data_IF_533811705004
#
_entry.id   IF_533811705004
#
_cell.length_a   1.000
_cell.length_b   1.000
_cell.length_c   1.000
_cell.angle_alpha   90.00
_cell.angle_beta   90.00
_cell.angle_gamma   90.00
#
_symmetry.space_group_name_H-M   'P 1'
#
loop_
_entity.id
_entity.type
_entity.pdbx_description
1 polymer ?
#
# COMPACT_ATOMS: atom_id res chain seq x y z
N UNK A 1 3.60 -14.27 -6.52
CA UNK A 1 1.86 -14.50 -6.10
C UNK A 1 1.36 -14.61 -4.98
N UNK A 2 1.44 -15.92 -4.37
CA UNK A 2 0.73 -16.91 -3.78
C UNK A 2 1.29 -16.44 -2.48
N UNK A 3 2.26 -15.92 -2.18
CA UNK A 3 2.96 -15.01 -0.77
C UNK A 3 2.14 -14.13 -0.68
N UNK A 4 1.64 -13.13 -1.31
CA UNK A 4 0.98 -11.75 -1.52
C UNK A 4 -0.15 -11.72 -1.28
N UNK A 5 -0.81 -12.85 -1.24
CA UNK A 5 -2.33 -13.66 -1.20
C UNK A 5 -2.58 -13.99 -0.06
N UNK A 6 -1.10 -14.49 0.86
CA UNK A 6 -1.02 -15.08 1.89
C UNK A 6 -0.92 -13.88 3.03
N UNK A 7 -0.29 -12.90 2.68
CA UNK A 7 0.27 -11.53 3.56
C UNK A 7 -0.70 -10.72 3.64
N UNK A 8 -1.76 -10.62 2.34
CA UNK A 8 -3.23 -10.09 2.69
C UNK A 8 -4.54 -11.09 3.26
N UNK A 9 -4.59 -12.36 3.78
CA UNK A 9 -4.91 -12.97 4.37
C UNK A 9 -4.54 -12.91 5.93
N UNK A 10 -3.54 -12.60 6.14
CA UNK A 10 -3.09 -12.25 7.55
C UNK A 10 -3.28 -10.93 8.07
N UNK A 11 -3.35 -9.89 7.30
CA UNK A 11 -4.39 -8.86 7.32
C UNK A 11 -5.31 -8.92 7.36
N UNK A 12 -6.09 -9.75 7.66
CA UNK A 12 -7.56 -10.08 7.95
C UNK A 12 -8.65 -9.84 6.36
N UNK A 13 -8.55 -10.06 5.43
CA UNK A 13 -8.81 -9.72 4.24
C UNK A 13 -9.76 -10.69 4.15
N UNK A 14 -11.04 -10.68 3.89
CA UNK A 14 -11.81 -12.27 3.73
C UNK A 14 -11.61 -12.76 2.43
N UNK A 15 -11.86 -14.13 2.92
CA UNK A 15 -11.25 -15.18 1.49
C UNK A 15 -11.96 -15.29 0.35
N UNK A 16 -13.48 -14.63 0.71
CA UNK A 16 -13.81 -13.99 -0.32
C UNK A 16 -14.07 -13.13 -1.42
N UNK A 17 -13.00 -12.08 -1.03
CA UNK A 17 -12.69 -11.13 -1.83
C UNK A 17 -11.52 -11.64 -2.68
N UNK A 18 -10.76 -12.19 -1.58
CA UNK A 18 -9.53 -13.00 -2.26
C UNK A 18 -9.53 -13.81 -3.53
N UNK A 19 -10.23 -14.98 -3.32
CA UNK A 19 -10.96 -16.14 -4.04
C UNK A 19 -11.13 -15.26 -5.60
N UNK A 20 -11.10 -14.15 -5.77
CA UNK A 20 -11.77 -13.41 -6.67
C UNK A 20 -10.53 -12.93 -8.06
N UNK A 21 -11.21 -13.19 -9.64
CA UNK A 21 -10.11 -13.04 -10.23
C UNK A 21 -9.30 -11.10 -10.47
N UNK A 22 -10.51 -10.62 -9.88
CA UNK A 22 -9.50 -9.13 -9.14
C UNK A 22 -8.57 -9.10 -8.44
N UNK A 23 -8.73 -9.65 -7.18
CA UNK A 23 -7.69 -9.68 -6.37
C UNK A 23 -6.43 -10.71 -6.46
N UNK A 24 -6.76 -11.06 -7.72
CA UNK A 24 -5.49 -11.83 -7.92
C UNK A 24 -4.54 -11.01 -9.45
N UNK A 25 -5.17 -10.56 -10.04
CA UNK A 25 -4.55 -9.46 -10.94
C UNK A 25 -3.58 -8.29 -9.96
N UNK A 26 -4.66 -7.64 -9.20
CA UNK A 26 -4.16 -6.61 -8.50
C UNK A 26 -2.50 -7.45 -7.59
N UNK A 27 -2.78 -8.65 -6.85
CA UNK A 27 -1.92 -9.44 -6.21
C UNK A 27 -1.01 -9.52 -6.78
N UNK A 28 -0.85 -9.89 -8.07
CA UNK A 28 0.41 -9.90 -9.06
C UNK A 28 1.06 -8.64 -9.39
N UNK A 29 0.69 -7.70 -9.44
CA UNK A 29 1.31 -6.27 -9.30
C UNK A 29 1.74 -5.88 -7.99
N UNK A 30 0.62 -5.67 -7.11
CA UNK A 30 1.32 -5.63 -5.54
C UNK A 30 2.88 -6.37 -5.59
N UNK A 31 2.92 -7.51 -5.86
CA UNK A 31 3.75 -8.81 -5.72
C UNK A 31 5.64 -8.33 -6.20
N UNK A 32 5.16 -7.26 -7.50
CA UNK A 32 6.23 -7.23 -8.47
C UNK A 32 6.45 -5.42 -7.22
N UNK A 33 5.58 -4.57 -6.80
CA UNK A 33 6.20 -3.44 -6.17
C UNK A 33 6.84 -3.95 -4.92
N UNK A 34 6.07 -4.64 -3.72
CA UNK A 34 6.48 -5.07 -2.86
C UNK A 34 8.33 -6.03 -2.67
N UNK A 35 8.52 -7.06 -3.92
CA UNK A 35 9.66 -7.64 -4.40
C UNK A 35 10.79 -5.75 -5.20
N UNK A 36 10.58 -5.21 -5.64
CA UNK A 36 11.02 -3.98 -5.91
C UNK A 36 11.22 -3.35 -4.76
N UNK A 37 10.49 -3.39 -3.69
CA UNK A 37 10.73 -2.19 -1.93
C UNK A 37 11.66 -3.28 -1.74
N UNK A 38 11.29 -4.97 -1.51
CA UNK A 38 12.12 -5.27 -0.70
C UNK A 38 13.98 -4.79 -1.38
N UNK A 39 14.22 -5.34 -2.45
CA UNK A 39 15.25 -5.26 -3.13
C UNK A 39 16.19 -3.53 -2.95
N UNK A 40 15.17 -2.55 -2.67
CA UNK A 40 15.61 -1.42 -2.76
C UNK A 40 16.22 -1.19 -1.60
N UNK A 41 15.71 -1.95 -0.15
CA UNK A 41 15.87 -2.14 1.03
C UNK A 41 17.09 -2.46 1.32
N UNK A 42 17.91 -3.62 0.21
CA UNK A 42 18.98 -4.07 0.23
C UNK A 42 20.68 -2.81 0.05
N UNK A 43 20.05 -2.19 -0.47
CA UNK A 43 21.43 -1.00 -0.88
C UNK A 43 21.40 0.31 0.18
N UNK A 44 22.55 1.16 -0.03
CA UNK A 44 23.00 2.09 1.30
C UNK A 44 22.07 3.03 0.99
N UNK A 45 22.03 3.72 2.50
CA UNK A 45 20.70 4.29 2.51
C UNK A 45 20.28 5.28 1.48
N UNK A 46 21.49 6.21 0.71
CA UNK A 46 21.13 7.15 0.12
C UNK A 46 20.78 6.55 -1.70
N UNK A 47 21.07 5.41 -1.97
CA UNK A 47 20.49 4.71 -2.92
C UNK A 47 18.88 4.21 -2.82
N UNK A 48 19.20 3.98 -1.36
CA UNK A 48 17.10 3.91 -0.82
C UNK A 48 16.68 4.56 -1.24
N UNK A 49 16.78 5.60 -0.77
CA UNK A 49 16.00 7.36 -0.94
C UNK A 49 15.81 7.29 -2.09
N UNK A 50 16.49 7.54 -2.98
CA UNK A 50 16.76 7.84 -4.71
C UNK A 50 16.00 6.68 -5.45
N UNK A 51 15.67 5.35 -4.80
CA UNK A 51 15.08 4.61 -5.73
C UNK A 51 13.37 4.64 -4.87
N UNK A 52 13.17 4.91 -3.60
CA UNK A 52 12.25 5.32 -3.65
C UNK A 52 11.29 6.00 -4.07
N UNK A 53 12.23 7.51 -3.89
CA UNK A 53 11.42 8.71 -4.63
C UNK A 53 11.20 8.11 -5.67
N UNK A 54 12.10 7.52 -6.81
CA UNK A 54 11.75 7.45 -8.00
C UNK A 54 10.36 6.45 -8.30
N UNK A 55 10.31 5.17 -7.06
CA UNK A 55 8.74 4.51 -7.03
C UNK A 55 7.15 5.07 -6.36
N UNK A 56 7.41 6.37 -6.53
CA UNK A 56 6.29 6.76 -6.05
C UNK A 56 5.35 6.48 -6.45
N UNK A 57 5.35 7.13 -8.09
CA UNK A 57 4.35 6.84 -9.42
C UNK A 57 3.59 5.71 -9.47
N UNK A 58 4.70 4.61 -8.93
CA UNK A 58 4.37 3.09 -9.66
C UNK A 58 4.01 3.08 -8.29
N UNK A 59 3.68 3.15 -6.83
CA UNK A 59 3.18 3.18 -5.58
C UNK A 59 1.59 3.61 -5.82
N UNK A 60 1.64 5.04 -6.46
CA UNK A 60 0.06 5.60 -6.81
C UNK A 60 -0.58 4.99 -7.69
N UNK A 61 0.05 4.30 -8.69
CA UNK A 61 -0.66 3.35 -9.78
C UNK A 61 -0.93 2.09 -9.19
N UNK A 62 -0.27 1.52 -8.10
CA UNK A 62 -0.53 0.32 -7.27
C UNK A 62 -2.15 0.54 -6.25
N UNK A 63 -1.67 1.64 -5.84
CA UNK A 63 -2.88 2.45 -5.12
C UNK A 63 -4.18 2.64 -6.19
N UNK A 64 -4.26 2.98 -6.94
CA UNK A 64 -5.29 3.38 -8.20
C UNK A 64 -5.95 1.71 -8.73
N UNK A 65 -5.10 1.07 -8.53
CA UNK A 65 -5.13 -0.08 -9.17
C UNK A 65 -6.32 -0.97 -7.83
N UNK A 66 -5.90 -0.44 -6.65
CA UNK A 66 -6.53 -1.24 -5.63
C UNK A 66 -8.04 -0.86 -5.38
N UNK A 67 -7.98 0.57 -5.55
CA UNK A 67 -9.29 1.24 -5.89
C UNK A 67 -10.26 0.73 -6.96
N UNK A 68 -10.01 0.72 -7.94
CA UNK A 68 -11.16 0.39 -8.65
C UNK A 68 -11.12 -1.26 -8.69
N UNK A 69 -10.02 -1.82 -7.88
CA UNK A 69 -10.82 -3.72 -7.91
C UNK A 69 -11.21 -3.52 -6.76
N UNK A 70 -11.19 -2.34 -5.52
CA UNK A 70 -12.37 -2.90 -4.46
C UNK A 70 -13.73 -2.04 -4.85
N UNK A 71 -13.82 -1.08 -5.88
CA UNK A 71 -15.10 -0.66 -6.63
C UNK A 71 -15.82 -2.01 -7.51
N UNK A 72 -15.15 -2.71 -8.07
CA UNK A 72 -15.27 -4.05 -8.54
C UNK A 72 -15.70 -5.09 -8.19
N UNK A 73 -15.35 -5.53 -6.67
CA UNK A 73 -15.46 -6.62 -5.14
C UNK A 73 -17.09 -5.83 -5.24
N UNK A 74 -17.05 -4.55 -4.69
CA UNK A 74 -18.21 -3.72 -3.95
C UNK A 74 -19.49 -3.81 -4.64
N UNK A 75 -19.41 -3.40 -5.73
CA UNK A 75 -20.15 -3.76 -7.39
C UNK A 75 -20.72 -4.89 -7.46
N UNK A 76 -20.63 -5.97 -7.53
CA UNK A 76 -20.78 -7.31 -7.81
C UNK A 76 -22.27 -8.10 -7.03
N UNK A 77 -23.38 -7.99 -7.81
CA UNK A 77 -24.23 -8.38 -7.65
C UNK A 77 -23.78 -10.28 -7.81
N UNK A 78 -24.87 -10.40 -6.39
CA UNK A 78 -24.56 -12.29 -6.28
C UNK A 78 -25.24 -12.98 -7.65
N UNK A 79 -25.51 -13.97 -7.99
CA UNK A 79 -26.16 -14.42 -9.29
C UNK A 79 -27.40 -14.89 -8.75
N UNK A 80 -28.43 -14.60 -7.39
CA UNK A 80 -29.29 -14.18 -7.00
C UNK A 80 -29.93 -12.34 -6.79
N UNK A 81 -29.39 -11.53 -7.44
CA UNK A 81 -30.03 -9.94 -7.42
C UNK A 81 -29.35 -9.04 -6.57
N UNK A 82 -28.94 -9.74 -5.22
CA UNK A 82 -28.71 -8.73 -3.85
C UNK A 82 -27.32 -8.67 -4.12
N UNK A 83 -27.25 -7.54 -3.86
CA UNK A 83 -25.66 -6.49 -3.74
C UNK A 83 -25.37 -6.86 -2.18
N UNK A 84 -24.98 -8.30 -2.58
CA UNK A 84 -24.12 -8.26 -0.98
C UNK A 84 -22.89 -7.53 -0.79
N UNK A 85 -22.84 -6.75 0.20
CA UNK A 85 -21.75 -5.61 0.41
C UNK A 85 -20.93 -6.59 1.13
N UNK A 86 -19.35 -6.67 0.81
CA UNK A 86 -18.54 -7.51 1.14
C UNK A 86 -17.86 -6.73 2.45
N UNK A 87 -18.38 -5.63 2.80
CA UNK A 87 -17.53 -4.98 3.84
C UNK A 87 -18.73 -3.67 3.73
N UNK A 88 -18.96 -3.24 5.28
CA UNK A 88 -19.73 -1.41 5.47
C UNK A 88 -19.02 -0.31 4.83
N UNK A 89 -17.24 -0.39 4.42
CA UNK A 89 -16.41 0.27 4.11
C UNK A 89 -16.17 0.38 2.68
N UNK A 90 -16.52 -1.21 2.12
CA UNK A 90 -16.43 -1.21 0.79
C UNK A 90 -14.16 -0.91 0.24
N UNK A 91 -13.40 -0.99 1.66
CA UNK A 91 -12.45 -0.54 1.10
C UNK A 91 -11.92 -2.12 1.77
N UNK A 92 -11.00 -2.61 1.04
CA UNK A 92 -10.20 -3.97 1.23
C UNK A 92 -8.51 -4.20 0.99
N UNK A 93 -8.40 -4.34 -0.89
CA UNK A 93 -7.35 -4.09 -1.35
C UNK A 93 -6.58 -2.98 -1.21
N UNK A 94 -7.97 -1.57 -1.52
CA UNK A 94 -6.90 -0.30 -1.16
C UNK A 94 -6.49 0.13 -0.26
N UNK A 95 -7.31 -0.34 1.07
CA UNK A 95 -6.69 -0.02 2.81
C UNK A 95 -5.60 -0.79 3.00
N UNK A 96 -5.37 -2.28 2.60
CA UNK A 96 -4.10 -2.68 2.42
C UNK A 96 -2.56 -2.39 1.73
N UNK A 97 -2.88 -1.92 0.33
CA UNK A 97 -2.17 -1.16 -0.53
C UNK A 97 -1.91 0.13 0.29
N UNK A 98 -2.59 0.55 1.04
CA UNK A 98 -2.31 2.42 1.44
C UNK A 98 -1.74 2.07 3.16
N UNK A 99 -1.78 0.88 3.43
CA UNK A 99 -0.52 0.46 4.38
C UNK A 99 0.64 0.65 3.69
N UNK A 100 0.59 -0.06 3.07
CA UNK A 100 1.98 -0.09 2.45
C UNK A 100 2.62 0.96 1.68
N UNK A 101 1.93 1.78 0.99
CA UNK A 101 2.71 3.24 0.49
C UNK A 101 2.75 3.74 1.85
N UNK A 102 2.32 3.35 2.74
CA UNK A 102 2.55 4.56 4.23
C UNK A 102 3.60 4.01 5.18
N UNK A 103 3.89 3.02 4.77
CA UNK A 103 5.23 2.42 5.30
C UNK A 103 6.83 2.65 4.12
N UNK A 104 6.10 2.57 3.42
CA UNK A 104 7.03 3.17 1.71
C UNK A 104 7.92 4.91 1.82
N UNK A 105 6.60 5.42 2.24
CA UNK A 105 6.88 7.15 2.51
C UNK A 105 7.61 7.61 3.66
N UNK A 106 7.06 6.71 5.07
CA UNK A 106 7.76 7.01 6.15
C UNK A 106 9.76 6.18 5.98
N UNK A 107 9.52 5.58 5.43
CA UNK A 107 11.13 4.79 5.42
C UNK A 107 11.66 5.48 4.34
N UNK A 108 10.97 6.19 3.43
CA UNK A 108 11.60 7.35 2.30
C UNK A 108 11.66 8.85 3.60
N UNK A 109 10.96 8.98 4.50
CA UNK A 109 11.57 10.44 4.84
C UNK A 109 12.54 10.03 6.08
N UNK A 110 12.47 8.80 6.64
CA UNK A 110 13.16 8.26 7.70
C UNK A 110 14.92 8.64 6.84
N UNK A 111 15.07 8.10 5.86
CA UNK A 111 16.40 8.13 5.07
C UNK A 111 16.51 9.59 4.74
N UNK A 112 16.36 10.68 4.63
CA UNK A 112 16.35 11.68 4.74
C UNK A 112 16.78 12.61 5.72
N UNK A 113 16.60 11.74 7.01
CA UNK A 113 17.12 12.36 7.86
C UNK A 113 18.46 11.65 8.22
N UNK A 114 18.70 10.21 8.11
CA UNK A 114 19.87 9.50 8.30
C UNK A 114 21.07 10.27 6.77
N UNK A 115 20.49 10.66 5.88
CA UNK A 115 21.75 11.16 4.74
C UNK A 115 21.82 12.52 5.29
N UNK A 116 20.94 13.54 6.56
CA UNK A 116 21.36 14.49 6.39
C UNK A 116 21.01 15.42 5.52
N UNK A 117 19.56 15.30 5.09
CA UNK A 117 19.15 16.11 3.49
C UNK A 117 18.45 17.20 3.93
N UNK A 118 17.61 16.96 5.38
CA UNK A 118 17.06 18.29 5.60
C UNK A 118 17.92 19.13 6.66
N UNK A 119 17.27 20.26 5.96
CA UNK A 119 17.78 21.46 7.38
C UNK A 119 16.82 21.66 8.46
N UNK A 120 17.41 22.10 9.71
CA UNK A 120 16.30 22.20 10.86
C UNK A 120 15.15 23.13 10.73
N UNK A 121 14.87 23.92 9.45
CA UNK A 121 13.48 24.97 9.88
C UNK A 121 12.72 23.89 9.14
N UNK A 122 13.12 22.69 8.33
CA UNK A 122 12.22 21.42 7.49
C UNK A 122 11.38 20.69 8.69
N UNK A 123 12.13 20.66 9.93
CA UNK A 123 11.94 18.95 10.84
C UNK A 123 10.17 19.61 11.06
N UNK A 124 10.20 20.45 11.30
CA UNK A 124 8.53 21.11 12.11
C UNK A 124 7.29 19.96 11.26
N UNK A 125 7.77 20.53 9.78
CA UNK A 125 6.76 19.50 8.73
C UNK A 125 7.19 18.62 8.31
N UNK A 126 8.24 17.74 8.81
CA UNK A 126 8.48 16.62 8.40
C UNK A 126 8.24 15.78 9.45
N UNK A 127 8.51 15.83 10.58
CA UNK A 127 8.04 15.28 11.81
C UNK A 127 6.39 15.36 12.06
N UNK A 128 5.49 16.23 11.35
CA UNK A 128 3.96 16.53 11.49
C UNK A 128 3.70 15.49 10.11
N UNK A 129 4.36 15.41 9.31
CA UNK A 129 3.71 14.31 8.38
C UNK A 129 4.26 12.87 8.85
N UNK A 130 5.18 12.75 8.95
CA UNK A 130 5.52 11.58 9.78
C UNK A 130 4.33 10.74 10.57
N UNK A 131 3.99 11.73 11.97
CA UNK A 131 2.70 11.28 13.15
C UNK A 131 1.24 11.33 11.82
N UNK A 132 1.44 12.48 10.74
CA UNK A 132 -0.04 11.95 10.38
C UNK A 132 0.09 10.79 9.14
N UNK A 133 1.59 10.38 8.70
CA UNK A 133 1.65 8.66 8.06
C UNK A 133 1.46 7.64 9.13
N UNK A 134 1.70 7.76 10.63
CA UNK A 134 1.87 6.74 11.61
C UNK A 134 -0.05 6.70 11.89
N UNK A 135 -0.91 7.94 12.07
CA UNK A 135 -2.14 8.28 12.16
C UNK A 135 -2.89 7.20 11.51
N UNK A 136 -2.56 7.55 10.02
CA UNK A 136 -3.46 7.01 8.71
C UNK A 136 -3.17 5.07 8.85
N UNK A 137 -1.74 4.75 9.21
CA UNK A 137 -1.67 3.38 9.39
C UNK A 137 -2.28 2.54 10.21
N UNK A 138 -2.70 3.60 11.70
CA UNK A 138 -3.16 2.82 12.57
C UNK A 138 -4.67 2.98 12.70
N UNK A 139 -5.51 3.39 11.45
CA UNK A 139 -6.79 3.50 11.14
C UNK A 139 -7.07 2.43 9.96
N UNK A 140 -6.32 1.94 9.17
CA UNK A 140 -6.15 0.91 8.06
C UNK A 140 -5.94 -0.50 8.59
#
# INVERSE_FOLDING_TARGET
ASWVQEAMAEARLPETALGRPESALFAASAAKAVLDFCRTLCFNAGRQRRRLLRSVDDWAELQAKADIADQQLFLRVDDKGHKTLLSPTGVYLSGWALQLVTVMVTRMLELGFETRLYAWHEFSMLFWYMDYFHGVRSTC
#
